data_IF_358751429337
#
_entry.id   IF_358751429337
#
_cell.length_a   1.000
_cell.length_b   1.000
_cell.length_c   1.000
_cell.angle_alpha   90.00
_cell.angle_beta   90.00
_cell.angle_gamma   90.00
#
_symmetry.space_group_name_H-M   'P 1'
#
loop_
_entity.id
_entity.type
_entity.pdbx_description
1 polymer ?
#
# COMPACT_ATOMS: atom_id res chain seq x y z
N UNK A 1 26.34 19.85 -11.70
CA UNK A 1 26.27 19.33 -10.20
C UNK A 1 26.08 17.32 -10.50
N UNK A 2 26.53 16.89 -8.83
CA UNK A 2 26.40 15.45 -9.28
C UNK A 2 25.23 15.20 -8.91
N UNK A 3 24.96 13.97 -9.61
CA UNK A 3 23.20 13.36 -9.75
C UNK A 3 23.01 13.25 -8.01
N UNK A 4 21.73 13.33 -7.72
CA UNK A 4 21.24 12.13 -6.24
C UNK A 4 21.08 11.34 -6.94
N UNK A 5 22.02 10.28 -5.79
CA UNK A 5 21.46 8.53 -5.79
C UNK A 5 20.22 8.56 -5.22
N UNK A 6 19.30 7.68 -5.75
CA UNK A 6 18.10 6.75 -5.97
C UNK A 6 17.97 5.27 -5.44
N UNK A 7 18.59 4.84 -3.94
CA UNK A 7 18.25 3.57 -4.06
C UNK A 7 16.93 3.29 -4.57
N UNK A 8 16.33 2.23 -5.10
CA UNK A 8 15.78 1.10 -5.34
C UNK A 8 15.41 -0.01 -4.39
N UNK A 9 14.90 -0.27 -3.98
CA UNK A 9 14.57 -1.86 -2.84
C UNK A 9 13.42 -2.42 -3.48
N UNK A 10 13.77 -3.44 -3.69
CA UNK A 10 12.61 -4.17 -4.58
C UNK A 10 12.44 -5.71 -4.36
N UNK A 11 11.67 -6.57 -4.21
CA UNK A 11 11.68 -7.76 -4.00
C UNK A 11 10.87 -8.12 -2.63
N UNK A 12 11.26 -8.77 -1.70
CA UNK A 12 10.67 -8.98 -0.58
C UNK A 12 10.35 -10.24 0.32
N UNK A 13 9.91 -10.64 1.16
CA UNK A 13 9.37 -11.84 2.10
C UNK A 13 7.86 -12.15 1.90
N UNK A 14 7.19 -11.00 1.53
CA UNK A 14 5.59 -11.13 1.07
C UNK A 14 5.14 -11.80 -0.07
N UNK A 15 4.26 -12.39 -0.23
CA UNK A 15 3.49 -12.57 -1.21
C UNK A 15 3.34 -11.74 -2.65
N UNK A 16 3.54 -10.64 -2.39
CA UNK A 16 3.76 -9.68 -3.49
C UNK A 16 4.82 -9.17 -4.01
N UNK A 17 5.90 -9.93 -4.09
CA UNK A 17 7.33 -9.67 -4.39
C UNK A 17 7.37 -9.79 -5.78
N UNK A 18 5.96 -10.24 -6.69
CA UNK A 18 6.60 -10.45 -8.23
C UNK A 18 6.19 -8.97 -8.65
N UNK A 19 4.64 -8.34 -7.83
CA UNK A 19 4.64 -6.84 -8.47
C UNK A 19 5.41 -6.08 -7.91
N UNK A 20 6.34 -6.09 -6.77
CA UNK A 20 7.35 -4.71 -5.87
C UNK A 20 8.49 -5.40 -7.53
N UNK A 21 8.89 -6.53 -8.18
CA UNK A 21 9.51 -6.24 -8.98
C UNK A 21 9.08 -5.42 -10.19
N UNK A 22 7.93 -5.79 -10.58
CA UNK A 22 7.38 -4.61 -11.99
C UNK A 22 7.37 -3.56 -11.83
N UNK A 23 6.55 -2.83 -10.12
CA UNK A 23 6.72 -1.46 -9.98
C UNK A 23 8.33 -1.10 -10.63
N UNK A 24 9.54 -1.78 -9.78
CA UNK A 24 10.66 -0.87 -8.97
C UNK A 24 11.29 -0.88 -10.66
N UNK A 25 11.06 -2.26 -11.65
CA UNK A 25 11.41 -2.24 -12.96
C UNK A 25 10.74 -0.57 -13.82
N UNK A 26 9.18 -0.67 -13.74
CA UNK A 26 8.37 0.68 -14.14
C UNK A 26 9.32 1.98 -13.43
N UNK A 27 9.87 1.88 -11.97
CA UNK A 27 10.77 3.14 -11.61
C UNK A 27 11.41 3.19 -12.43
N UNK A 28 12.71 1.96 -12.14
CA UNK A 28 13.76 2.19 -13.04
C UNK A 28 13.53 3.07 -14.51
N UNK A 29 12.49 2.60 -15.27
CA UNK A 29 12.70 2.94 -16.49
C UNK A 29 11.89 4.77 -16.88
N UNK A 30 10.87 4.61 -15.84
CA UNK A 30 10.70 6.52 -15.81
C UNK A 30 11.52 7.65 -14.77
N UNK A 31 12.58 7.08 -13.77
CA UNK A 31 13.21 7.61 -13.38
C UNK A 31 13.92 8.85 -14.37
N UNK A 32 14.47 10.03 -14.01
CA UNK A 32 14.67 11.61 -14.40
C UNK A 32 16.34 11.27 -14.25
N UNK A 33 17.06 10.71 -15.49
CA UNK A 33 18.44 10.11 -15.00
C UNK A 33 19.11 11.04 -15.35
N UNK A 34 18.96 12.27 -15.57
CA UNK A 34 19.52 14.28 -16.00
C UNK A 34 19.92 14.32 -14.09
N UNK A 35 18.72 14.12 -13.26
CA UNK A 35 18.78 14.33 -11.48
C UNK A 35 18.99 13.12 -10.97
N UNK A 36 19.05 11.83 -11.17
CA UNK A 36 19.43 10.65 -10.62
C UNK A 36 20.16 9.87 -11.07
N UNK A 37 20.99 9.41 -10.34
CA UNK A 37 21.86 7.91 -10.70
C UNK A 37 20.91 6.98 -9.82
N UNK A 38 20.41 5.72 -10.09
CA UNK A 38 19.54 4.85 -9.60
C UNK A 38 20.42 3.32 -8.75
N UNK A 39 20.88 3.10 -7.98
CA UNK A 39 21.24 1.91 -7.50
C UNK A 39 20.60 1.07 -6.99
N UNK A 40 20.34 -0.52 -7.49
CA UNK A 40 19.11 -1.25 -7.25
C UNK A 40 19.51 -2.80 -6.32
N UNK A 41 18.76 -2.70 -5.29
CA UNK A 41 18.90 -3.67 -4.04
C UNK A 41 17.83 -4.83 -4.06
N UNK A 42 18.11 -5.80 -4.19
CA UNK A 42 17.24 -7.36 -4.49
C UNK A 42 16.75 -7.86 -2.97
N UNK A 43 15.87 -7.72 -2.12
CA UNK A 43 15.61 -8.29 -1.26
C UNK A 43 14.64 -10.17 -1.82
N UNK A 44 15.69 -11.03 -1.11
CA UNK A 44 14.84 -12.42 -1.26
C UNK A 44 13.98 -12.90 -0.39
N UNK A 45 12.89 -13.90 -1.31
CA UNK A 45 12.57 -14.45 0.10
C UNK A 45 12.68 -15.09 1.58
N UNK A 46 13.84 -14.44 1.51
CA UNK A 46 14.68 -15.45 3.03
C UNK A 46 15.15 -14.53 3.63
N UNK A 47 15.02 -12.63 2.79
CA UNK A 47 15.10 -11.06 3.46
C UNK A 47 16.74 -11.56 3.46
N UNK A 48 17.67 -12.15 2.63
CA UNK A 48 19.18 -11.54 2.13
C UNK A 48 18.68 -10.02 1.19
N UNK A 49 19.40 -9.51 1.62
CA UNK A 49 19.71 -8.24 1.01
C UNK A 49 21.19 -8.61 -0.10
N UNK A 50 21.02 -7.92 -1.73
CA UNK A 50 21.71 -8.00 -2.49
C UNK A 50 21.93 -7.04 -3.19
N UNK A 51 23.11 -6.38 -3.32
CA UNK A 51 23.53 -5.12 -4.65
C UNK A 51 23.43 -5.93 -5.98
N UNK A 52 22.66 -5.51 -7.00
CA UNK A 52 22.24 -5.65 -8.36
C UNK A 52 22.76 -4.99 -9.72
N UNK A 53 22.71 -3.58 -9.76
CA UNK A 53 22.74 -2.97 -11.12
C UNK A 53 22.71 -1.51 -10.38
N UNK A 54 23.61 -0.53 -11.35
CA UNK A 54 23.45 0.29 -11.42
C UNK A 54 23.24 1.41 -12.49
N UNK A 55 22.59 2.02 -13.04
CA UNK A 55 22.23 2.80 -14.09
C UNK A 55 22.63 4.67 -13.82
N UNK A 56 23.10 4.70 -14.46
CA UNK A 56 23.38 6.04 -14.86
C UNK A 56 22.78 7.07 -16.22
N UNK A 57 22.11 6.33 -16.87
CA UNK A 57 21.30 6.55 -17.60
C UNK A 57 19.98 5.76 -17.97
N UNK A 58 19.25 6.11 -18.67
CA UNK A 58 18.01 5.45 -18.88
C UNK A 58 17.91 3.76 -19.57
N UNK A 59 18.04 2.93 -18.75
CA UNK A 59 18.36 1.35 -19.30
C UNK A 59 16.86 1.41 -20.54
N UNK A 60 18.00 -0.07 -21.51
CA UNK A 60 16.71 -0.47 -23.09
C UNK A 60 15.45 -1.01 -22.26
N UNK A 61 14.70 -1.17 -23.17
CA UNK A 61 13.23 -1.82 -22.90
C UNK A 61 13.55 -3.58 -22.90
N UNK A 62 14.83 -3.70 -23.00
CA UNK A 62 15.09 -5.14 -23.00
C UNK A 62 15.68 -5.73 -21.56
N UNK A 63 16.09 -4.33 -20.87
CA UNK A 63 16.80 -4.56 -19.47
C UNK A 63 15.63 -4.77 -18.43
N UNK A 64 16.27 -6.08 -17.62
CA UNK A 64 15.34 -6.56 -16.58
C UNK A 64 16.30 -6.53 -15.21
N UNK A 65 15.00 -6.14 -14.43
CA UNK A 65 16.24 -6.28 -12.57
C UNK A 65 15.89 -7.71 -12.62
N UNK A 66 17.60 -8.00 -11.47
CA UNK A 66 17.50 -9.53 -11.51
C UNK A 66 16.32 -9.97 -10.26
N UNK A 67 15.82 -10.68 -10.44
CA UNK A 67 14.90 -11.78 -9.36
C UNK A 67 14.90 -12.71 -9.36
N UNK A 68 16.24 -13.57 -9.63
CA UNK A 68 16.94 -14.67 -8.96
C UNK A 68 17.29 -15.18 -7.54
N UNK A 69 16.19 -16.22 -6.93
CA UNK A 69 16.92 -16.54 -5.68
C UNK A 69 17.85 -17.43 -5.32
N UNK A 70 18.51 -18.06 -6.26
CA UNK A 70 19.38 -18.46 -5.98
C UNK A 70 20.98 -17.63 -6.83
N UNK A 71 20.77 -16.66 -5.90
CA UNK A 71 21.95 -15.80 -5.84
C UNK A 71 23.25 -16.28 -4.66
N UNK A 72 23.73 -17.06 -5.04
CA UNK A 72 24.16 -17.68 -3.84
C UNK A 72 24.84 -16.69 -2.63
N UNK A 73 24.32 -17.14 -1.52
CA UNK A 73 24.22 -16.62 -0.32
C UNK A 73 26.33 -15.78 -0.35
N UNK A 74 26.95 -16.36 -0.98
CA UNK A 74 28.39 -15.18 -1.31
C UNK A 74 28.02 -13.99 -2.33
N UNK A 75 26.98 -13.52 -2.43
CA UNK A 75 26.80 -12.13 -3.06
C UNK A 75 25.38 -11.01 -2.04
N UNK A 76 25.01 -11.94 -0.98
CA UNK A 76 24.29 -11.54 0.39
C UNK A 76 25.59 -10.37 0.70
N UNK A 77 25.05 -9.09 0.57
CA UNK A 77 25.44 -7.79 1.89
C UNK A 77 25.01 -7.79 3.08
N UNK A 78 25.49 -6.81 4.29
CA UNK A 78 24.66 -6.75 5.13
C UNK A 78 23.48 -6.02 4.94
N UNK A 79 22.61 -5.97 5.44
CA UNK A 79 21.59 -4.85 5.04
C UNK A 79 21.81 -3.80 5.33
N UNK A 80 22.59 -3.31 6.29
CA UNK A 80 23.27 -1.97 6.64
C UNK A 80 24.21 -1.39 5.58
N UNK A 81 24.74 -2.59 4.70
CA UNK A 81 25.87 -1.69 3.61
C UNK A 81 24.91 -1.16 2.33
N UNK A 82 23.34 -1.26 2.79
CA UNK A 82 22.66 -0.02 1.49
C UNK A 82 23.14 1.75 2.07
N UNK A 83 23.84 2.02 3.02
CA UNK A 83 23.70 3.30 3.42
C UNK A 83 24.55 4.23 2.25
N UNK A 84 24.19 5.03 2.04
CA UNK A 84 25.28 6.25 1.39
C UNK A 84 24.85 7.24 1.36
N UNK A 85 25.72 7.95 1.65
CA UNK A 85 25.97 9.38 1.94
C UNK A 85 24.64 10.21 1.08
N UNK A 86 24.04 11.25 1.33
CA UNK A 86 22.94 11.93 0.09
C UNK A 86 22.51 10.93 -0.58
N UNK A 87 21.97 9.44 -0.82
CA UNK A 87 21.12 8.90 -1.10
C UNK A 87 19.67 8.88 -0.72
N UNK A 88 18.61 9.02 -1.49
CA UNK A 88 17.48 9.03 -0.80
C UNK A 88 16.73 6.89 -1.60
N UNK A 89 16.38 6.50 -0.31
CA UNK A 89 15.71 5.05 -0.57
C UNK A 89 14.28 5.06 -1.00
N UNK A 90 13.86 4.44 -2.45
CA UNK A 90 12.83 4.27 -2.88
C UNK A 90 12.29 2.86 -2.48
N UNK A 91 11.48 1.98 -1.68
CA UNK A 91 11.72 0.89 -1.11
C UNK A 91 9.83 0.53 -1.72
N UNK A 92 10.12 0.10 -2.73
CA UNK A 92 8.90 -0.58 -3.56
C UNK A 92 8.98 -1.89 -3.51
N UNK A 93 8.50 -1.62 -1.96
CA UNK A 93 7.60 -3.22 -1.20
C UNK A 93 6.94 -3.43 -1.00
N UNK A 94 5.62 -4.41 -1.35
CA UNK A 94 4.75 -4.25 -1.17
C UNK A 94 3.71 -5.66 -0.09
N UNK A 95 2.98 -4.72 0.45
CA UNK A 95 2.74 -6.18 1.73
C UNK A 95 3.77 -6.18 2.96
N UNK A 96 3.21 -7.26 3.75
CA UNK A 96 4.16 -7.21 5.38
C UNK A 96 5.67 -6.83 4.98
N UNK A 97 6.62 -6.55 6.11
CA UNK A 97 7.26 -6.39 5.91
C UNK A 97 7.97 -4.58 4.96
N UNK A 98 6.98 -4.70 3.88
CA UNK A 98 7.34 -3.25 3.15
C UNK A 98 6.86 -2.14 3.61
N UNK A 99 4.85 -2.53 3.81
CA UNK A 99 4.42 -1.45 4.33
C UNK A 99 3.77 -1.12 5.70
N UNK A 100 4.54 -2.41 6.32
CA UNK A 100 4.04 -2.29 7.82
C UNK A 100 4.72 -1.48 9.32
N UNK A 101 5.70 -0.70 8.42
CA UNK A 101 6.68 0.11 9.70
C UNK A 101 8.11 -0.67 9.35
N UNK A 102 8.42 -1.53 9.14
CA UNK A 102 9.29 -2.57 9.17
C UNK A 102 10.75 -1.88 8.64
N UNK A 103 10.60 -1.96 7.49
CA UNK A 103 11.86 -1.37 6.74
C UNK A 103 11.72 0.14 6.86
N UNK A 104 10.71 0.52 6.71
CA UNK A 104 10.23 2.10 7.07
C UNK A 104 11.76 2.55 8.75
N UNK A 105 11.22 1.51 9.77
CA UNK A 105 12.40 1.63 10.86
C UNK A 105 13.01 1.42 10.73
N UNK A 106 13.66 0.13 10.12
CA UNK A 106 15.32 0.29 9.34
C UNK A 106 15.82 1.24 8.71
N UNK A 107 15.51 1.69 7.73
CA UNK A 107 15.33 2.85 7.56
C UNK A 107 16.14 4.38 8.24
N UNK A 108 15.18 4.25 8.84
CA UNK A 108 15.01 5.08 9.78
C UNK A 108 16.20 5.16 11.18
N UNK A 109 16.53 3.57 11.01
CA UNK A 109 18.06 3.76 12.04
C UNK A 109 19.26 4.02 11.77
N UNK A 110 19.39 3.81 10.15
CA UNK A 110 20.31 3.88 9.60
C UNK A 110 20.64 5.02 9.00
N UNK A 111 19.28 6.36 9.26
CA UNK A 111 19.53 8.00 9.02
C UNK A 111 19.40 8.11 7.35
N UNK A 112 18.70 7.03 6.75
CA UNK A 112 18.74 7.25 5.50
C UNK A 112 16.98 7.83 4.74
N UNK A 113 17.36 8.77 3.92
CA UNK A 113 15.85 9.54 3.98
C UNK A 113 14.74 8.30 2.73
N UNK A 114 13.75 8.40 3.05
CA UNK A 114 13.16 7.49 1.95
C UNK A 114 11.70 7.92 1.33
N UNK A 115 11.37 7.12 0.17
CA UNK A 115 9.92 7.26 -0.18
C UNK A 115 8.62 6.53 0.76
N UNK A 116 7.88 7.19 0.75
CA UNK A 116 6.69 6.74 1.37
C UNK A 116 6.22 7.30 3.32
N UNK A 117 5.34 6.20 3.27
CA UNK A 117 5.46 7.28 4.33
C UNK A 117 5.72 6.64 5.94
N UNK A 118 5.86 7.31 6.91
CA UNK A 118 6.51 6.88 8.59
C UNK A 118 6.07 5.51 8.70
N UNK A 119 7.11 4.86 10.02
CA UNK A 119 6.57 4.22 11.01
C UNK A 119 5.63 4.16 11.44
N UNK A 120 4.74 4.87 12.07
CA UNK A 120 3.95 4.66 12.69
C UNK A 120 2.84 4.57 11.59
N UNK A 121 2.56 5.38 10.33
CA UNK A 121 1.40 5.44 9.52
C UNK A 121 1.45 3.97 9.23
N UNK A 122 2.48 3.54 8.37
CA UNK A 122 2.78 2.30 8.22
C UNK A 122 2.30 1.17 8.46
N UNK A 123 2.60 1.06 9.97
CA UNK A 123 2.05 -0.02 10.68
C UNK A 123 0.63 0.09 11.29
N UNK A 124 0.03 1.53 11.04
CA UNK A 124 -1.36 1.42 11.44
C UNK A 124 -1.88 0.96 10.51
N UNK A 125 -1.70 1.80 8.58
CA UNK A 125 -2.31 1.37 7.89
C UNK A 125 -2.37 -0.28 7.51
N UNK A 126 -2.03 -0.62 8.00
CA UNK A 126 -1.46 -2.21 7.37
C UNK A 126 -2.40 -2.80 8.57
N UNK A 127 -2.71 -2.47 9.54
CA UNK A 127 -3.51 -3.28 10.39
C UNK A 127 -4.55 -2.75 10.45
N UNK A 128 -5.71 -3.45 9.81
CA UNK A 128 -7.24 -3.02 9.73
C UNK A 128 -7.85 -2.71 10.51
N UNK A 129 -7.96 -3.47 12.05
CA UNK A 129 -8.45 -2.86 13.09
C UNK A 129 -7.93 -1.58 13.86
N UNK A 130 -6.88 -1.54 13.52
CA UNK A 130 -6.26 -0.05 14.12
C UNK A 130 -6.72 1.18 13.37
N UNK A 131 -6.63 1.13 12.16
CA UNK A 131 -7.20 2.11 10.71
C UNK A 131 -8.41 1.85 11.15
N UNK A 132 -9.36 1.28 11.62
CA UNK A 132 -10.83 1.10 11.60
C UNK A 132 -11.16 2.11 13.02
N UNK A 133 -10.30 1.70 14.34
CA UNK A 133 -10.46 2.49 15.65
C UNK A 133 -10.32 4.07 15.26
N UNK A 134 -8.94 4.48 14.53
CA UNK A 134 -8.67 5.91 14.67
C UNK A 134 -9.38 6.28 13.25
N UNK A 135 -10.04 5.50 12.35
CA UNK A 135 -10.59 6.33 11.09
C UNK A 135 -12.04 6.77 11.89
N UNK A 136 -12.90 5.77 13.14
CA UNK A 136 -13.86 6.09 13.65
C UNK A 136 -14.01 7.53 14.60
N UNK A 137 -12.54 7.58 15.56
CA UNK A 137 -12.47 8.76 16.08
C UNK A 137 -12.03 10.07 15.56
N UNK A 138 -11.56 10.13 13.90
CA UNK A 138 -11.57 10.83 12.86
C UNK A 138 -12.96 11.20 12.49
N UNK A 139 -13.92 10.27 12.84
CA UNK A 139 -15.26 10.27 11.69
C UNK A 139 -15.18 10.58 10.21
N UNK A 140 -14.27 9.63 10.07
CA UNK A 140 -14.44 8.99 8.50
C UNK A 140 -15.28 7.98 8.24
N UNK A 141 -16.07 7.85 7.09
CA UNK A 141 -17.59 6.75 7.12
C UNK A 141 -16.53 5.18 6.91
N UNK A 142 -16.73 4.35 7.67
CA UNK A 142 -16.29 2.70 7.26
C UNK A 142 -17.88 1.90 7.32
N UNK A 143 -17.76 0.43 6.91
CA UNK A 143 -19.00 -0.32 7.38
C UNK A 143 -18.61 -0.35 8.45
N UNK A 144 -20.00 -0.97 9.12
CA UNK A 144 -20.23 -1.48 10.94
C UNK A 144 -18.80 -3.03 11.04
N UNK A 145 -18.15 -3.07 11.73
CA UNK A 145 -17.81 -4.43 11.93
C UNK A 145 -17.67 -4.46 13.65
N UNK A 146 -16.66 -5.93 13.96
CA UNK A 146 -16.52 -6.27 14.83
C UNK A 146 -15.09 -7.22 15.15
N UNK A 147 -14.67 -7.31 16.01
CA UNK A 147 -13.35 -8.28 15.85
C UNK A 147 -13.32 -9.05 16.98
N UNK A 148 -12.07 -10.38 16.81
CA UNK A 148 -12.13 -11.07 17.03
C UNK A 148 -10.62 -11.58 17.61
N UNK A 149 -10.16 -11.77 18.64
CA UNK A 149 -8.97 -11.77 18.76
C UNK A 149 -8.92 -13.10 19.53
N UNK A 150 -7.87 -14.37 19.04
CA UNK A 150 -7.09 -15.27 19.18
C UNK A 150 -7.17 -15.89 21.13
N UNK A 151 -7.99 -16.32 21.29
CA UNK A 151 -8.05 -16.75 22.86
C UNK A 151 -9.46 -16.17 23.51
N UNK A 152 -10.13 -15.19 22.89
CA UNK A 152 -11.17 -14.61 23.34
C UNK A 152 -12.27 -15.83 23.08
N UNK A 153 -13.42 -15.88 23.79
CA UNK A 153 -14.44 -16.47 23.63
C UNK A 153 -15.12 -16.51 22.57
N UNK A 154 -15.24 -17.36 21.68
CA UNK A 154 -15.56 -17.53 20.14
C UNK A 154 -17.32 -17.48 20.20
N UNK A 155 -18.07 -18.43 20.99
CA UNK A 155 -19.53 -17.94 21.18
C UNK A 155 -19.67 -16.21 21.66
N UNK A 156 -19.14 -15.92 22.08
CA UNK A 156 -19.26 -14.34 22.59
C UNK A 156 -19.35 -13.38 21.26
N UNK A 157 -18.50 -13.66 20.47
CA UNK A 157 -17.32 -13.28 19.76
C UNK A 157 -18.49 -13.25 18.31
N UNK A 158 -19.12 -14.39 17.74
CA UNK A 158 -19.83 -14.73 17.01
C UNK A 158 -21.20 -14.09 17.35
N UNK A 159 -21.96 -14.52 18.68
CA UNK A 159 -23.43 -13.15 19.12
C UNK A 159 -23.28 -12.33 18.74
N UNK A 160 -21.88 -11.29 19.36
CA UNK A 160 -21.98 -9.91 19.00
C UNK A 160 -21.89 -9.67 17.66
N UNK A 161 -21.04 -10.39 17.12
CA UNK A 161 -21.54 -10.25 15.54
C UNK A 161 -22.91 -10.40 14.76
N UNK A 162 -23.33 -11.31 14.86
CA UNK A 162 -24.54 -11.32 14.84
C UNK A 162 -25.66 -10.52 15.27
N UNK A 163 -25.66 -9.86 16.50
CA UNK A 163 -26.02 -8.70 17.13
C UNK A 163 -25.61 -7.31 16.05
N UNK A 164 -24.74 -7.58 15.57
CA UNK A 164 -24.66 -5.76 15.33
C UNK A 164 -24.29 -5.73 13.82
N UNK A 165 -24.10 -7.08 13.07
CA UNK A 165 -23.99 -7.19 11.56
C UNK A 165 -24.67 -7.96 11.01
N UNK A 166 -25.17 -7.95 9.67
CA UNK A 166 -25.91 -8.53 9.18
C UNK A 166 -25.33 -9.46 8.04
N UNK A 167 -25.62 -10.80 7.28
CA UNK A 167 -25.05 -11.44 6.47
C UNK A 167 -25.36 -11.01 4.98
N UNK A 168 -24.71 -11.11 4.07
CA UNK A 168 -23.54 -11.56 4.10
C UNK A 168 -22.10 -10.49 5.18
N UNK A 169 -21.76 -11.25 5.64
CA UNK A 169 -20.09 -10.57 6.62
C UNK A 169 -18.70 -11.30 5.57
N UNK A 170 -17.52 -10.33 6.15
CA UNK A 170 -16.24 -10.18 5.29
C UNK A 170 -15.66 -10.51 6.60
N UNK A 171 -14.70 -11.43 6.82
CA UNK A 171 -14.27 -12.02 7.76
C UNK A 171 -12.51 -12.06 7.21
N UNK A 172 -11.32 -11.34 8.09
CA UNK A 172 -10.46 -10.50 7.46
C UNK A 172 -9.04 -10.97 8.55
N UNK A 173 -7.85 -11.34 8.27
CA UNK A 173 -6.83 -11.21 9.29
C UNK A 173 -6.90 -9.49 9.40
N UNK A 174 -5.74 -9.37 10.19
CA UNK A 174 -5.73 -8.05 10.33
C UNK A 174 -4.89 -7.49 9.56
N UNK A 175 -3.63 -7.99 9.73
CA UNK A 175 -2.07 -7.84 8.94
C UNK A 175 -1.68 -8.19 7.99
N UNK A 176 -2.76 -8.69 7.04
CA UNK A 176 -2.22 -9.47 5.60
C UNK A 176 -2.81 -8.17 4.47
N UNK A 177 -2.41 -8.11 3.25
CA UNK A 177 -2.60 -7.61 1.94
C UNK A 177 -2.94 -8.90 1.16
N UNK A 178 -3.52 -8.02 -0.32
CA UNK A 178 -4.20 -9.32 -1.60
C UNK A 178 -4.96 -9.94 -1.00
N UNK A 179 -6.07 -10.12 -0.51
CA UNK A 179 -6.94 -10.88 -0.04
C UNK A 179 -6.94 -11.78 0.28
N UNK A 180 -5.30 -12.40 1.43
CA UNK A 180 -4.87 -13.37 1.60
C UNK A 180 -5.38 -13.62 2.86
N UNK A 181 -6.34 -15.03 3.28
CA UNK A 181 -7.27 -15.07 4.07
C UNK A 181 -8.19 -14.30 4.08
N UNK A 182 -8.93 -13.83 3.73
CA UNK A 182 -9.99 -13.20 3.53
C UNK A 182 -10.80 -14.11 2.40
N UNK A 183 -12.25 -14.48 3.58
CA UNK A 183 -13.84 -15.64 3.22
C UNK A 183 -14.72 -14.60 3.41
N UNK A 184 -15.79 -14.61 2.46
CA UNK A 184 -17.13 -14.25 2.37
C UNK A 184 -18.10 -15.40 3.30
N UNK A 185 -19.01 -14.92 4.65
CA UNK A 185 -19.80 -15.89 4.71
C UNK A 185 -21.33 -15.43 4.87
N UNK A 186 -22.16 -16.40 4.59
CA UNK A 186 -23.65 -16.10 4.02
C UNK A 186 -24.21 -16.65 5.65
N UNK A 187 -24.10 -17.13 6.45
CA UNK A 187 -24.49 -17.44 7.55
C UNK A 187 -23.69 -17.97 9.02
N UNK A 188 -23.97 -18.31 9.97
CA UNK A 188 -23.38 -18.59 11.51
C UNK A 188 -22.40 -19.28 10.98
N UNK A 189 -22.43 -20.82 10.36
CA UNK A 189 -21.16 -21.93 10.43
C UNK A 189 -20.44 -21.41 9.41
N UNK A 190 -20.35 -20.76 8.10
CA UNK A 190 -19.93 -20.09 7.46
C UNK A 190 -18.72 -18.92 8.12
N UNK A 191 -19.42 -18.38 9.00
CA UNK A 191 -18.54 -17.56 9.76
C UNK A 191 -17.71 -17.97 10.81
N UNK A 192 -18.19 -18.61 11.33
CA UNK A 192 -17.06 -19.87 11.94
C UNK A 192 -15.92 -20.55 11.50
N UNK A 193 -16.44 -21.01 10.17
CA UNK A 193 -15.42 -21.65 9.70
C UNK A 193 -14.52 -20.68 8.52
N UNK A 194 -14.92 -19.01 8.47
CA UNK A 194 -14.18 -18.28 7.96
C UNK A 194 -12.65 -17.55 9.25
N UNK A 195 -13.41 -17.50 10.36
CA UNK A 195 -12.57 -17.35 11.33
C UNK A 195 -11.56 -18.40 11.79
N UNK A 196 -11.90 -19.65 11.64
CA UNK A 196 -10.97 -20.47 11.78
C UNK A 196 -10.07 -20.32 10.59
N UNK A 197 -10.15 -20.50 9.40
CA UNK A 197 -9.48 -19.83 8.38
C UNK A 197 -8.46 -18.62 8.61
N UNK A 198 -8.80 -17.71 8.88
CA UNK A 198 -8.39 -16.41 8.82
C UNK A 198 -7.19 -16.21 10.13
N UNK A 199 -7.78 -17.10 11.27
CA UNK A 199 -6.51 -17.31 12.29
C UNK A 199 -5.28 -18.26 12.33
N UNK A 200 -5.03 -18.69 10.62
CA UNK A 200 -3.86 -19.23 10.19
C UNK A 200 -3.17 -18.24 10.04
N UNK A 201 -3.58 -17.04 9.56
CA UNK A 201 -3.02 -15.75 8.77
C UNK A 201 -2.73 -14.86 10.40
N UNK A 202 -2.94 -14.85 10.82
CA UNK A 202 -3.42 -13.28 12.34
C UNK A 202 -4.08 -14.15 13.39
N UNK A 203 -3.49 -13.93 14.52
CA UNK A 203 -4.25 -13.82 15.71
C UNK A 203 -5.82 -12.88 16.09
N UNK A 204 -5.71 -11.91 14.95
CA UNK A 204 -6.65 -10.22 15.22
C UNK A 204 -7.31 -10.91 13.78
N UNK A 205 -8.64 -10.66 13.80
CA UNK A 205 -9.92 -11.19 13.11
C UNK A 205 -10.49 -9.74 12.77
N UNK A 206 -10.68 -9.25 12.07
CA UNK A 206 -11.56 -8.17 11.85
C UNK A 206 -12.91 -8.62 10.71
N UNK A 207 -14.42 -8.74 11.30
CA UNK A 207 -15.21 -9.05 10.53
C UNK A 207 -16.47 -8.42 10.57
N UNK A 208 -16.70 -7.46 8.76
CA UNK A 208 -16.81 -6.92 8.06
C UNK A 208 -18.46 -6.95 7.66
N UNK A 209 -19.30 -5.67 8.01
CA UNK A 209 -20.39 -5.84 7.12
C UNK A 209 -20.24 -5.90 5.49
N UNK A 210 -20.24 -6.74 5.16
CA UNK A 210 -20.66 -6.64 3.56
C UNK A 210 -21.67 -5.88 2.62
N UNK A 211 -21.25 -5.26 1.68
CA UNK A 211 -22.14 -4.23 1.21
C UNK A 211 -21.81 -4.64 -0.30
N UNK A 212 -22.99 -4.16 -0.97
CA UNK A 212 -22.80 -4.13 -2.50
C UNK A 212 -22.63 -2.74 -3.07
N UNK A 213 -20.91 -2.57 -3.69
CA UNK A 213 -20.87 -1.17 -3.89
C UNK A 213 -19.88 -1.44 -5.11
N UNK A 214 -19.66 -0.03 -5.78
CA UNK A 214 -18.54 0.17 -6.32
C UNK A 214 -17.25 0.34 -5.95
N UNK A 215 -16.05 0.38 -6.35
CA UNK A 215 -14.40 0.33 -5.58
C UNK A 215 -13.99 1.61 -6.35
N UNK A 216 -13.89 2.69 -5.91
CA UNK A 216 -12.97 3.65 -6.33
C UNK A 216 -12.30 4.54 -5.27
N UNK A 217 -10.77 4.67 -5.73
CA UNK A 217 -9.71 4.68 -5.15
C UNK A 217 -9.61 6.07 -5.60
N UNK A 218 -8.78 6.81 -4.75
CA UNK A 218 -8.13 8.32 -4.50
C UNK A 218 -6.62 8.45 -4.48
N UNK A 219 -5.85 8.96 -4.93
CA UNK A 219 -4.49 8.63 -4.73
C UNK A 219 -4.35 10.07 -4.07
N UNK A 220 -3.41 10.13 -3.10
CA UNK A 220 -2.63 11.17 -2.12
C UNK A 220 -1.15 11.20 -2.12
N UNK A 221 -1.10 12.41 -2.03
CA UNK A 221 0.30 13.12 -2.27
C UNK A 221 0.48 14.22 -1.87
N UNK A 222 1.79 14.55 -1.16
CA UNK A 222 2.33 14.99 0.18
C UNK A 222 2.58 14.63 1.46
N UNK A 223 3.15 15.97 2.60
CA UNK A 223 3.30 15.40 3.88
C UNK A 223 2.67 16.80 4.54
N UNK A 224 2.81 17.98 4.60
CA UNK A 224 2.17 18.77 5.22
C UNK A 224 1.07 19.47 4.12
N UNK A 225 0.94 19.20 2.57
CA UNK A 225 0.23 20.49 2.24
C UNK A 225 -0.06 19.18 0.93
N UNK A 226 -1.52 18.30 1.85
CA UNK A 226 -1.55 17.06 1.46
C UNK A 226 -2.73 17.30 0.00
N UNK A 227 -2.54 17.08 -0.92
CA UNK A 227 -3.53 16.73 -2.07
C UNK A 227 -3.20 15.44 -3.01
N UNK A 228 -4.82 15.56 -3.51
CA UNK A 228 -5.82 14.29 -4.00
C UNK A 228 -5.94 14.43 -5.23
N UNK A 229 -5.75 13.34 -5.72
CA UNK A 229 -6.62 13.05 -7.27
C UNK A 229 -7.88 13.24 -7.10
N UNK A 230 -8.77 13.44 -8.39
CA UNK A 230 -10.01 13.11 -9.05
C UNK A 230 -9.85 11.05 -8.39
N UNK A 231 -11.29 10.74 -8.26
CA UNK A 231 -11.33 9.23 -8.33
C UNK A 231 -11.12 8.44 -9.34
N UNK A 232 -10.67 7.40 -8.95
CA UNK A 232 -10.61 6.51 -10.67
C UNK A 232 -11.83 5.00 -9.95
N UNK A 233 -12.07 4.33 -10.91
CA UNK A 233 -12.56 3.07 -10.36
C UNK A 233 -12.27 2.15 -10.83
N UNK A 234 -12.47 0.70 -10.21
CA UNK A 234 -11.44 -0.61 -10.84
C UNK A 234 -13.21 -0.91 -10.82
N UNK A 235 -13.12 -0.99 -12.24
CA UNK A 235 -14.51 -1.56 -12.93
C UNK A 235 -14.18 -3.32 -13.30
N UNK A 236 -15.07 -4.31 -12.49
CA UNK A 236 -14.87 -5.63 -12.50
C UNK A 236 -16.26 -6.34 -13.12
N UNK A 237 -15.89 -6.94 -14.21
CA UNK A 237 -16.96 -8.24 -14.84
C UNK A 237 -17.16 -9.34 -14.06
N UNK A 238 -16.27 -9.61 -12.66
CA UNK A 238 -16.64 -10.73 -11.39
C UNK A 238 -16.99 -10.08 -10.40
N UNK A 239 -17.74 -11.00 -9.04
CA UNK A 239 -17.97 -10.17 -8.34
C UNK A 239 -16.78 -10.81 -6.99
N UNK A 240 -16.32 -11.58 -7.33
CA UNK A 240 -14.82 -11.35 -6.31
C UNK A 240 -14.00 -11.86 -6.78
N UNK A 241 -12.60 -10.84 -6.63
CA UNK A 241 -11.61 -10.19 -7.12
C UNK A 241 -10.28 -11.04 -6.46
N UNK A 242 -9.47 -12.16 -6.41
CA UNK A 242 -8.77 -12.60 -6.01
C UNK A 242 -7.31 -12.14 -6.63
N UNK A 243 -6.04 -12.50 -6.15
CA UNK A 243 -4.64 -11.93 -6.54
C UNK A 243 -4.59 -12.53 -8.05
N UNK A 244 -4.49 -13.52 -8.51
CA UNK A 244 -4.38 -13.87 -9.71
C UNK A 244 -4.66 -13.31 -10.93
N UNK A 245 -6.49 -13.01 -10.79
CA UNK A 245 -7.24 -11.72 -11.30
C UNK A 245 -6.62 -10.09 -11.49
N UNK A 246 -5.93 -10.00 -10.39
CA UNK A 246 -5.18 -8.72 -10.11
C UNK A 246 -4.25 -8.59 -10.77
N UNK A 247 -3.03 -9.50 -11.11
CA UNK A 247 -2.00 -9.12 -10.99
C UNK A 247 -1.44 -10.43 -12.45
N UNK A 248 -2.30 -11.24 -13.22
CA UNK A 248 -2.15 -12.19 -13.85
C UNK A 248 -3.15 -12.20 -15.31
N UNK A 249 -3.69 -11.77 -14.92
CA UNK A 249 -5.47 -11.97 -16.04
C UNK A 249 -5.47 -10.70 -16.90
N UNK A 250 -5.35 -9.32 -16.13
CA UNK A 250 -5.20 -8.34 -17.48
C UNK A 250 -6.46 -7.61 -17.34
N UNK A 251 -7.57 -8.53 -17.05
CA UNK A 251 -9.09 -8.27 -17.14
C UNK A 251 -9.57 -7.11 -16.23
N UNK A 252 -9.16 -6.18 -15.77
CA UNK A 252 -9.35 -5.06 -15.09
C UNK A 252 -9.24 -3.79 -16.22
N UNK A 253 -10.87 -3.21 -16.46
CA UNK A 253 -10.80 -1.93 -17.03
C UNK A 253 -10.75 -0.84 -15.18
N UNK A 254 -9.90 -0.03 -15.62
CA UNK A 254 -9.69 1.32 -14.74
C UNK A 254 -10.71 2.64 -15.41
N UNK A 255 -11.36 2.70 -14.95
CA UNK A 255 -12.36 4.32 -15.32
C UNK A 255 -11.69 5.83 -14.72
N UNK A 256 -10.77 5.89 -15.42
CA UNK A 256 -10.11 7.34 -14.72
C UNK A 256 -10.40 8.78 -15.56
N UNK A 257 -11.22 9.49 -15.29
CA UNK A 257 -11.88 9.86 -13.67
C UNK A 257 -12.79 8.88 -13.62
N UNK A 258 -13.06 8.77 -12.42
CA UNK A 258 -14.39 8.14 -11.99
C UNK A 258 -15.92 8.56 -12.47
N UNK A 259 -17.18 7.99 -13.10
CA UNK A 259 -17.78 8.21 -13.43
C UNK A 259 -18.57 8.59 -12.06
N UNK A 260 -18.80 9.29 -11.40
CA UNK A 260 -19.34 9.74 -10.10
C UNK A 260 -20.01 11.29 -9.82
N UNK A 261 -20.82 11.83 -9.41
CA UNK A 261 -21.21 12.89 -9.11
C UNK A 261 -20.22 13.67 -8.18
N UNK A 262 -20.61 14.78 -8.93
CA UNK A 262 -19.47 15.92 -8.39
C UNK A 262 -19.45 16.21 -6.75
N UNK A 263 -20.40 15.80 -6.18
CA UNK A 263 -20.37 16.37 -4.44
C UNK A 263 -19.80 14.55 -3.53
N UNK A 264 -20.05 13.59 -4.28
CA UNK A 264 -19.47 12.54 -4.32
C UNK A 264 -18.16 12.40 -3.94
N UNK A 265 -17.02 13.28 -5.33
CA UNK A 265 -16.05 13.21 -6.20
C UNK A 265 -15.27 13.76 -4.36
N UNK A 266 -16.11 15.13 -4.65
CA UNK A 266 -15.52 16.01 -3.26
C UNK A 266 -15.31 15.74 -2.23
N UNK A 267 -16.43 14.76 -1.79
CA UNK A 267 -16.29 14.06 -0.59
C UNK A 267 -15.57 12.61 -0.45
N UNK A 268 -15.47 12.14 -1.59
CA UNK A 268 -14.40 11.10 -1.01
C UNK A 268 -12.92 11.86 -1.08
N UNK A 269 -12.38 12.81 -2.03
CA UNK A 269 -11.17 13.60 -1.70
C UNK A 269 -10.97 14.19 -0.06
N UNK A 270 -12.07 14.51 0.47
CA UNK A 270 -11.79 14.90 1.78
C UNK A 270 -11.56 13.80 2.65
N UNK A 271 -12.71 12.97 2.51
CA UNK A 271 -12.38 11.91 3.36
C UNK A 271 -10.94 11.20 3.46
N UNK A 272 -10.06 10.98 1.98
CA UNK A 272 -9.04 10.48 1.54
C UNK A 272 -8.46 11.34 2.44
N UNK A 273 -8.19 12.86 2.12
CA UNK A 273 -7.01 13.52 3.10
C UNK A 273 -7.44 13.48 4.29
N UNK A 274 -8.16 13.68 5.08
CA UNK A 274 -8.67 13.34 6.45
C UNK A 274 -8.11 11.94 7.13
N UNK A 275 -8.23 11.12 6.25
CA UNK A 275 -7.89 9.68 6.38
C UNK A 275 -6.47 9.92 6.84
N UNK A 276 -6.31 9.74 6.00
CA UNK A 276 -4.23 10.01 5.73
C UNK A 276 -3.64 10.86 6.89
N UNK A 277 -4.22 11.76 7.01
CA UNK A 277 -3.86 13.21 8.00
C UNK A 277 -4.11 11.86 9.82
N UNK A 278 -5.37 11.58 9.76
CA UNK A 278 -5.65 11.12 11.01
C UNK A 278 -4.56 10.02 11.77
N UNK A 279 -4.09 8.95 9.92
CA UNK A 279 -2.84 8.16 10.62
C UNK A 279 -1.56 9.05 10.82
N UNK A 280 -1.55 10.30 11.11
CA UNK A 280 -0.14 11.26 9.97
C UNK A 280 0.82 10.26 9.05
N UNK A 281 -0.03 10.35 8.05
CA UNK A 281 0.43 9.77 6.91
C UNK A 281 1.65 11.16 6.11
N UNK A 282 2.63 10.62 5.17
CA UNK A 282 3.21 11.27 4.48
C UNK A 282 3.37 10.93 3.31
N UNK A 283 4.21 11.97 2.24
CA UNK A 283 4.80 11.47 1.46
C UNK A 283 3.50 10.76 0.54
N UNK A 284 2.96 9.43 0.35
CA UNK A 284 1.90 8.79 -0.47
C UNK A 284 1.25 8.35 0.14
N UNK A 285 -0.51 7.98 -0.35
CA UNK A 285 -1.00 6.82 -0.30
C UNK A 285 -2.54 6.55 -1.19
N UNK A 286 -2.67 5.15 -1.07
CA UNK A 286 -4.26 5.19 -1.81
C UNK A 286 -5.44 4.78 -0.95
N UNK A 287 -6.58 5.84 -0.88
CA UNK A 287 -7.35 5.59 -0.28
C UNK A 287 -8.61 4.80 -0.91
N UNK A 288 -9.11 3.58 -0.98
CA UNK A 288 -9.63 2.46 -1.63
C UNK A 288 -11.31 3.15 -1.00
N UNK A 289 -12.31 2.98 -1.56
CA UNK A 289 -13.72 3.10 -0.73
C UNK A 289 -15.09 2.21 -1.66
N UNK A 290 -15.64 2.28 -0.47
CA UNK A 290 -16.97 1.62 -1.14
C UNK A 290 -17.92 2.50 -1.55
N UNK A 291 -18.74 2.55 -2.91
CA UNK A 291 -19.79 3.18 -3.56
C UNK A 291 -21.27 2.91 -3.61
N UNK A 292 -21.89 3.16 -2.16
CA UNK A 292 -23.52 1.93 -2.59
C UNK A 292 -24.24 2.76 -3.65
N UNK A 293 -24.88 1.76 -4.26
CA UNK A 293 -25.87 3.01 -4.73
C UNK A 293 -26.74 3.47 -4.51
N UNK A 294 -27.33 3.62 -3.39
CA UNK A 294 -27.70 5.00 -2.45
C UNK A 294 -26.78 6.49 -2.32
N UNK A 295 -25.90 6.19 -2.62
CA UNK A 295 -24.30 7.30 -3.13
C UNK A 295 -24.03 7.39 -1.17
N UNK A 296 -23.91 5.93 -0.10
CA UNK A 296 -22.97 5.90 0.62
C UNK A 296 -21.63 5.91 0.16
N UNK A 297 -20.80 6.51 1.07
CA UNK A 297 -19.59 6.20 0.92
C UNK A 297 -18.45 6.03 2.52
N UNK A 298 -17.82 4.74 1.89
CA UNK A 298 -17.26 4.10 3.00
C UNK A 298 -15.64 3.63 2.94
N UNK A 299 -14.68 4.45 3.52
CA UNK A 299 -13.32 4.22 3.52
C UNK A 299 -13.45 2.40 3.45
N UNK A 300 -12.09 1.86 2.66
CA UNK A 300 -12.47 0.29 2.86
C UNK A 300 -10.61 -0.03 3.50
N UNK A 301 -10.05 0.70 2.99
CA UNK A 301 -8.58 0.26 3.19
C UNK A 301 -7.56 1.77 2.79
N UNK A 302 -6.74 1.99 3.68
CA UNK A 302 -5.33 2.59 2.97
C UNK A 302 -4.20 2.43 2.63
N UNK A 303 -4.01 2.49 1.50
CA UNK A 303 -2.59 1.58 1.19
C UNK A 303 -1.42 2.48 0.83
N UNK A 304 -0.36 2.46 1.69
CA UNK A 304 1.04 3.25 1.84
C UNK A 304 1.96 3.01 1.21
N UNK A 305 1.89 2.06 0.22
CA UNK A 305 2.85 1.42 -0.92
C UNK A 305 1.83 1.07 -1.81
N UNK A 306 1.15 1.68 -2.75
CA UNK A 306 0.23 1.31 -3.78
C UNK A 306 0.83 1.00 -4.69
N UNK A 307 0.28 -0.17 -5.60
CA UNK A 307 1.00 -1.02 -6.83
C UNK A 307 1.56 0.15 -7.71
N UNK A 308 3.18 0.18 -8.42
CA UNK A 308 3.05 1.42 -8.39
C UNK A 308 4.13 0.89 -9.90
N UNK A 309 3.22 0.48 -11.02
CA UNK A 309 3.91 0.03 -12.22
C UNK A 309 3.11 1.21 -12.97
N UNK A 310 3.49 1.50 -14.09
CA UNK A 310 2.89 2.31 -15.02
C UNK A 310 1.45 2.31 -15.63
N UNK A 311 0.72 1.12 -15.50
CA UNK A 311 -0.31 0.48 -15.00
C UNK A 311 -1.17 0.70 -13.68
N UNK A 312 -0.37 1.05 -12.93
CA UNK A 312 -1.53 0.93 -11.60
C UNK A 312 -1.84 2.09 -11.63
N UNK A 313 -2.99 1.65 -10.88
CA UNK A 313 -4.61 3.20 -10.67
C UNK A 313 -3.37 4.36 -9.88
N UNK A 314 -3.16 4.17 -8.81
CA UNK A 314 -2.19 4.88 -8.15
C UNK A 314 -1.21 6.17 -9.36
N UNK A 315 0.02 5.50 -10.15
CA UNK A 315 0.27 6.76 -10.89
C UNK A 315 -0.42 7.15 -12.31
N UNK A 316 -1.41 6.25 -12.63
CA UNK A 316 -2.34 6.89 -13.87
C UNK A 316 -3.47 7.90 -13.09
N UNK A 317 -3.56 7.34 -11.59
CA UNK A 317 -5.12 9.22 -11.41
C UNK A 317 -3.94 10.01 -11.39
N UNK A 318 -2.48 10.80 -10.56
CA UNK A 318 -1.62 11.88 -11.10
C UNK A 318 -1.41 11.90 -12.67
N UNK A 319 -1.35 10.95 -13.44
CA UNK A 319 -1.37 11.49 -14.87
C UNK A 319 -2.44 11.97 -15.37
N UNK A 320 -3.36 11.55 -14.68
CA UNK A 320 -4.66 12.43 -15.48
C UNK A 320 -5.17 13.57 -14.27
N UNK A 321 -4.18 13.56 -13.71
CA UNK A 321 -4.32 15.26 -12.96
C UNK A 321 -3.07 16.15 -13.59
N UNK A 322 -2.33 15.63 -14.60
CA UNK A 322 -1.39 16.13 -15.24
C UNK A 322 0.23 16.08 -14.62
N UNK A 323 0.37 15.39 -13.49
CA UNK A 323 1.44 14.84 -13.42
C UNK A 323 2.09 13.44 -13.93
N UNK A 324 3.29 13.76 -14.73
CA UNK A 324 4.00 12.37 -15.28
C UNK A 324 4.38 11.57 -14.45
N UNK A 325 4.34 10.55 -14.78
CA UNK A 325 5.09 9.56 -13.92
C UNK A 325 6.29 9.38 -13.46
N UNK A 326 7.26 10.60 -14.25
CA UNK A 326 8.89 10.93 -13.88
C UNK A 326 8.74 12.02 -13.04
N UNK A 327 7.86 12.79 -12.65
CA UNK A 327 7.73 14.07 -12.21
C UNK A 327 6.74 13.63 -10.69
N UNK A 328 5.95 12.64 -10.99
CA UNK A 328 5.61 12.30 -9.84
C UNK A 328 6.65 10.91 -8.61
N UNK A 329 7.88 10.33 -9.66
CA UNK A 329 8.78 9.89 -8.80
C UNK A 329 9.78 11.19 -8.28
N UNK A 330 9.83 11.92 -8.97
CA UNK A 330 10.70 13.02 -8.50
C UNK A 330 10.53 14.15 -7.08
N UNK A 331 9.07 14.40 -7.09
CA UNK A 331 8.01 14.76 -5.95
C UNK A 331 8.41 14.24 -4.76
N UNK A 332 8.29 12.72 -5.30
CA UNK A 332 8.21 11.50 -4.37
C UNK A 332 9.54 11.48 -3.05
N UNK A 333 10.43 11.62 -4.05
CA UNK A 333 11.72 11.47 -4.08
C UNK A 333 12.15 12.98 -2.52
N UNK A 334 11.44 14.27 -3.54
CA UNK A 334 11.73 15.34 -2.94
C UNK A 334 10.76 15.43 -1.48
N UNK A 335 9.63 14.52 -1.27
CA UNK A 335 8.55 14.46 -0.17
C UNK A 335 9.31 13.50 0.94
N UNK A 336 10.04 12.32 0.42
CA UNK A 336 10.80 11.87 1.34
C UNK A 336 12.12 12.41 2.39
N UNK A 337 12.89 13.37 1.34
CA UNK A 337 14.28 14.38 1.84
C UNK A 337 13.34 14.96 2.80
N UNK A 338 12.30 16.28 2.20
CA UNK A 338 11.87 17.14 3.54
C UNK A 338 11.43 16.10 4.77
N UNK A 339 11.10 15.08 5.00
CA UNK A 339 10.60 14.52 5.84
C UNK A 339 11.41 14.09 6.48
N UNK A 340 12.75 13.52 6.09
CA UNK A 340 14.06 13.38 6.63
C UNK A 340 14.51 14.53 7.90
N UNK A 341 14.90 15.78 6.70
CA UNK A 341 15.15 17.03 7.13
C UNK A 341 14.49 17.84 8.77
N UNK A 342 13.23 17.19 8.20
CA UNK A 342 12.73 17.83 9.68
C UNK A 342 12.75 16.48 10.44
N UNK A 343 12.62 15.75 10.38
CA UNK A 343 12.61 14.29 11.35
C UNK A 343 14.21 14.97 12.50
N UNK A 344 15.55 14.99 11.44
CA UNK A 344 16.53 15.55 11.96
C UNK A 344 16.56 16.59 12.62
N UNK A 345 15.76 16.90 12.30
CA UNK A 345 16.04 18.83 12.91
C UNK A 345 15.47 18.83 14.26
N UNK A 346 14.51 18.00 14.59
CA UNK A 346 13.86 17.58 16.06
C UNK A 346 14.57 16.61 17.09
N UNK A 347 15.39 15.80 16.77
CA UNK A 347 16.28 15.22 17.11
C UNK A 347 17.24 16.52 17.69
N UNK A 348 17.66 16.50 18.99
CA UNK A 348 18.35 17.38 19.62
C UNK A 348 19.39 16.28 20.53
#
# INVERSE_FOLDING_TARGET
MSKQILILLYGGRSAEREVSVLSAESVMRAVDYSAFEVKTYFITQSGDFIKTQEFTETPGDDEKLMTNDTVVASQAIKPSDIYEEGAVVFPVLHGPMGEDGSIQGFLETLKLPYVGTNVLSSSVAMDKIMTKHILEVAGVPQVAYTVFIEGEDLEVAVAETLEKLTFPVFVKPANMGSSVGISKAENEAELRAAIDLALKYDSRILIEQGVVAREIEVGILGNTNVKTTDPGEVVKDVAFYDYQAKYIDNKITMDIPAHVPAEVMTQMRAYAAKAFRALGGCGLARCDFFLTEDGAIYLNELNTMPGFTQWSMYPLLWENMGLSYSDLIKELVTLGQEMFDKRESHLI
#
